data_IF_416529754532
#
_entry.id   IF_416529754532
#
_cell.length_a   1.000
_cell.length_b   1.000
_cell.length_c   1.000
_cell.angle_alpha   90.00
_cell.angle_beta   90.00
_cell.angle_gamma   90.00
#
_symmetry.space_group_name_H-M   'P 1'
#
loop_
_entity.id
_entity.type
_entity.pdbx_description
1 polymer ?
#
# COMPACT_ATOMS: atom_id res chain seq x y z
N UNK A 1 5.23 -1.18 -12.93
CA UNK A 1 6.27 -1.03 -12.17
C UNK A 1 5.91 -1.19 -10.79
N UNK A 2 6.97 -1.46 -9.46
CA UNK A 2 6.74 -1.84 -8.17
C UNK A 2 6.68 -0.90 -7.34
N UNK A 3 6.07 -1.01 -6.75
CA UNK A 3 5.63 0.30 -5.34
C UNK A 3 7.14 0.38 -4.90
N UNK A 4 8.41 -0.29 -5.21
CA UNK A 4 9.89 -0.57 -4.94
C UNK A 4 11.01 0.47 -5.08
N UNK A 5 10.17 1.13 -6.56
CA UNK A 5 11.11 2.21 -7.83
C UNK A 5 11.13 3.38 -7.43
N UNK A 6 10.28 3.85 -6.13
CA UNK A 6 10.04 5.29 -5.71
C UNK A 6 11.39 5.59 -4.96
N UNK A 7 11.66 6.67 -4.54
CA UNK A 7 12.72 7.09 -3.46
C UNK A 7 11.68 7.68 -2.77
N UNK A 8 12.09 7.48 -1.27
CA UNK A 8 11.11 7.71 -0.11
C UNK A 8 12.17 8.43 1.16
N UNK A 9 11.89 9.15 1.97
CA UNK A 9 12.49 9.73 2.54
C UNK A 9 13.08 9.17 3.74
N UNK A 10 14.08 9.34 4.40
CA UNK A 10 14.98 8.07 5.13
C UNK A 10 14.41 8.11 6.70
N UNK A 11 13.12 8.60 7.16
CA UNK A 11 12.15 8.84 8.33
C UNK A 11 12.27 7.04 8.32
N UNK A 12 11.87 6.27 7.62
CA UNK A 12 11.46 4.84 8.02
C UNK A 12 12.44 3.72 8.73
N UNK A 13 13.89 4.36 7.76
CA UNK A 13 15.02 3.67 7.80
C UNK A 13 15.74 4.02 9.15
N UNK A 14 15.29 5.54 9.82
CA UNK A 14 16.00 5.96 10.70
C UNK A 14 14.84 5.17 12.05
N UNK A 15 13.54 5.18 12.17
CA UNK A 15 12.82 4.14 12.94
C UNK A 15 13.14 3.24 13.51
N UNK A 16 13.77 2.55 12.08
CA UNK A 16 14.03 1.58 12.11
C UNK A 16 14.98 0.78 12.73
N UNK A 17 16.50 1.48 12.33
CA UNK A 17 17.56 1.95 13.16
C UNK A 17 17.78 2.22 14.69
N UNK A 18 17.13 2.76 15.26
CA UNK A 18 16.63 3.75 16.02
C UNK A 18 15.76 2.15 17.36
N UNK A 19 14.98 1.60 16.77
CA UNK A 19 14.16 0.10 17.40
C UNK A 19 15.62 -0.80 17.70
N UNK A 20 16.36 -1.31 16.54
CA UNK A 20 17.34 -2.33 16.32
C UNK A 20 18.42 -1.86 16.99
N UNK A 21 18.71 -0.36 17.20
CA UNK A 21 19.39 -0.19 18.61
C UNK A 21 19.16 -0.61 19.87
N UNK A 22 18.09 0.09 20.06
CA UNK A 22 17.38 -0.07 21.43
C UNK A 22 17.29 -1.81 22.18
N UNK A 23 17.06 -2.66 20.61
CA UNK A 23 17.00 -4.10 21.12
C UNK A 23 18.34 -4.30 21.50
N UNK A 24 19.36 -3.43 21.06
CA UNK A 24 21.22 -4.39 21.60
C UNK A 24 21.67 -4.36 20.49
N UNK A 25 21.33 -3.87 19.10
CA UNK A 25 22.51 -4.10 17.79
C UNK A 25 22.52 -3.21 17.29
N UNK A 26 24.14 -2.86 17.19
CA UNK A 26 25.11 -1.98 17.23
C UNK A 26 24.42 -1.30 15.68
N UNK A 27 24.34 -0.05 15.39
CA UNK A 27 23.82 0.95 14.27
C UNK A 27 24.75 0.62 12.95
N UNK A 28 26.02 0.42 13.41
CA UNK A 28 27.16 -0.34 12.15
C UNK A 28 26.57 -1.89 11.35
N UNK A 29 26.14 -2.46 12.47
CA UNK A 29 25.77 -3.64 12.08
C UNK A 29 24.33 -3.50 10.87
N UNK A 30 23.14 -2.59 11.73
CA UNK A 30 22.07 -2.66 11.10
C UNK A 30 22.16 -1.87 9.70
N UNK A 31 22.90 -0.83 9.26
CA UNK A 31 23.56 -0.33 8.15
C UNK A 31 24.45 -0.89 7.19
N UNK A 32 24.80 -2.05 7.51
CA UNK A 32 25.72 -2.73 7.03
C UNK A 32 24.89 -3.09 5.30
N UNK A 33 25.81 -2.40 4.65
CA UNK A 33 25.26 -3.00 3.09
C UNK A 33 23.95 -2.45 2.77
N UNK A 34 23.42 -1.75 3.45
CA UNK A 34 22.59 -0.79 2.60
C UNK A 34 22.71 0.63 2.15
N UNK A 35 23.71 0.82 1.79
CA UNK A 35 24.79 2.26 1.25
C UNK A 35 23.48 3.33 2.16
N UNK A 36 23.22 3.43 3.42
CA UNK A 36 22.57 4.39 4.15
C UNK A 36 23.55 4.44 5.01
N UNK A 37 24.19 6.21 5.07
CA UNK A 37 25.24 6.20 5.86
C UNK A 37 24.89 6.65 7.40
N UNK A 38 24.98 6.56 8.72
CA UNK A 38 24.47 7.40 9.70
C UNK A 38 24.11 8.81 9.46
N UNK A 39 25.16 9.83 8.95
CA UNK A 39 24.33 10.98 8.49
C UNK A 39 23.50 11.19 7.48
N UNK A 40 23.03 10.84 6.89
CA UNK A 40 22.26 10.53 6.11
C UNK A 40 20.83 10.07 6.55
N UNK A 41 20.84 9.32 7.89
CA UNK A 41 19.80 9.33 9.00
C UNK A 41 19.32 10.20 9.74
N UNK A 42 20.23 11.35 10.03
CA UNK A 42 20.32 12.87 10.21
C UNK A 42 19.71 13.83 9.89
N UNK A 43 19.61 13.65 8.24
CA UNK A 43 19.09 14.62 7.50
C UNK A 43 17.50 14.28 6.97
N UNK A 44 17.03 15.35 7.21
CA UNK A 44 15.62 15.11 6.63
C UNK A 44 15.16 15.50 5.34
N UNK A 45 16.19 15.89 4.33
CA UNK A 45 16.29 15.74 2.85
C UNK A 45 16.95 14.78 2.32
N UNK A 46 17.37 13.85 3.08
CA UNK A 46 18.03 12.38 2.58
C UNK A 46 16.56 11.31 2.37
N UNK A 47 17.45 11.08 0.87
CA UNK A 47 16.06 9.64 0.34
C UNK A 47 16.53 8.19 0.43
N UNK A 48 16.23 7.56 0.49
CA UNK A 48 16.47 6.23 0.25
C UNK A 48 15.55 5.38 -0.58
N UNK A 49 16.33 4.56 -1.55
CA UNK A 49 15.66 3.38 -2.34
C UNK A 49 14.76 2.12 -1.12
N UNK A 50 13.81 1.26 -2.21
CA UNK A 50 13.04 0.89 -1.12
C UNK A 50 13.89 -0.68 -0.66
N UNK A 51 15.16 -0.90 -1.84
CA UNK A 51 15.74 -2.01 -1.81
C UNK A 51 16.64 -1.67 -0.68
N UNK A 52 17.62 -0.46 -0.05
CA UNK A 52 18.52 0.01 0.61
C UNK A 52 17.30 -0.61 2.16
N UNK A 53 16.02 0.28 2.64
CA UNK A 53 15.33 -0.55 3.36
C UNK A 53 15.08 -2.07 3.24
N UNK A 54 14.88 -2.62 2.47
CA UNK A 54 14.44 -3.90 2.65
C UNK A 54 16.46 -4.40 3.18
N UNK A 55 17.78 -4.05 3.13
CA UNK A 55 18.47 -4.39 3.52
C UNK A 55 18.88 -3.92 4.52
N UNK A 56 17.82 -3.06 5.15
CA UNK A 56 18.24 -3.06 6.50
C UNK A 56 17.29 -3.47 7.55
N UNK A 57 15.86 -4.35 6.97
CA UNK A 57 15.13 -4.99 7.24
C UNK A 57 15.62 -6.12 7.67
N UNK A 58 16.22 -6.78 6.61
CA UNK A 58 17.25 -7.95 6.46
C UNK A 58 17.94 -8.18 7.46
N UNK A 59 18.90 -7.11 8.02
CA UNK A 59 20.12 -7.04 9.19
C UNK A 59 19.47 -7.20 10.45
N UNK A 60 17.81 -6.55 10.53
CA UNK A 60 17.27 -6.41 11.90
C UNK A 60 17.20 -7.61 12.44
N UNK A 61 16.27 -8.70 11.16
CA UNK A 61 15.69 -9.74 11.17
C UNK A 61 16.69 -10.78 11.24
N UNK A 62 17.76 -10.78 10.67
CA UNK A 62 19.18 -11.88 10.86
C UNK A 62 20.01 -11.13 12.13
N UNK A 63 20.39 -10.64 12.60
CA UNK A 63 20.74 -9.58 13.83
C UNK A 63 20.12 -10.49 14.92
N UNK A 64 19.03 -9.66 15.03
CA UNK A 64 17.96 -9.40 16.42
C UNK A 64 17.64 -11.24 16.79
N UNK A 65 17.55 -12.22 15.85
CA UNK A 65 16.77 -13.40 16.00
C UNK A 65 15.27 -13.25 16.02
N UNK A 66 14.32 -13.95 16.73
CA UNK A 66 12.81 -14.14 16.87
C UNK A 66 12.98 -13.52 18.22
N UNK A 67 12.76 -12.20 17.58
CA UNK A 67 12.07 -11.34 18.92
C UNK A 67 10.67 -11.23 18.43
N UNK A 68 9.30 -11.72 19.66
CA UNK A 68 8.19 -11.97 18.97
C UNK A 68 7.21 -10.83 18.91
N UNK A 69 6.69 -10.52 17.58
CA UNK A 69 6.16 -9.08 17.02
C UNK A 69 7.39 -8.26 16.81
N UNK A 70 8.71 -8.46 16.53
CA UNK A 70 9.85 -7.57 16.04
C UNK A 70 9.26 -6.17 15.10
N UNK A 71 8.01 -6.60 14.10
CA UNK A 71 7.50 -6.11 13.35
C UNK A 71 6.28 -5.37 13.90
N UNK A 72 5.92 -5.55 14.93
CA UNK A 72 4.45 -4.89 15.41
C UNK A 72 5.50 -4.27 16.37
N UNK A 73 6.23 -3.79 16.94
CA UNK A 73 7.43 -3.22 17.71
C UNK A 73 7.88 -1.84 17.17
N UNK A 74 7.79 -2.28 15.05
CA UNK A 74 8.61 -1.40 14.38
C UNK A 74 7.62 -0.47 14.23
N UNK A 75 6.37 -1.46 14.01
CA UNK A 75 4.95 -0.81 13.32
C UNK A 75 4.56 0.61 14.56
N UNK A 76 4.89 0.17 15.41
CA UNK A 76 4.17 1.26 16.85
C UNK A 76 4.66 2.38 16.75
N UNK A 77 6.14 2.59 16.35
CA UNK A 77 7.09 3.79 16.12
C UNK A 77 6.23 4.73 15.38
N UNK A 78 5.44 4.22 14.03
CA UNK A 78 4.97 5.19 12.84
C UNK A 78 3.65 6.18 13.09
N UNK A 79 4.12 7.22 13.57
CA UNK A 79 2.78 8.33 14.23
C UNK A 79 2.64 9.05 13.19
N UNK A 80 1.77 9.60 13.06
CA UNK A 80 1.16 10.03 12.14
C UNK A 80 2.41 11.75 11.36
N UNK A 81 2.71 11.70 12.31
CA UNK A 81 4.39 12.76 12.20
C UNK A 81 5.34 12.35 11.33
N UNK A 82 4.92 11.05 11.11
CA UNK A 82 6.17 10.54 10.09
C UNK A 82 5.69 10.48 9.09
N UNK A 83 4.92 10.64 8.43
CA UNK A 83 4.45 11.23 7.22
C UNK A 83 4.28 12.64 6.60
N UNK A 84 4.72 13.40 7.60
CA UNK A 84 4.00 14.88 7.09
C UNK A 84 2.77 15.17 6.79
N UNK A 85 2.64 15.97 5.39
CA UNK A 85 1.55 16.38 4.61
C UNK A 85 0.66 15.12 4.84
N UNK A 86 0.60 13.72 4.42
CA UNK A 86 -0.18 13.02 4.22
C UNK A 86 -0.83 12.08 5.75
N UNK A 87 0.09 12.14 6.97
CA UNK A 87 -0.38 12.29 8.11
C UNK A 87 -1.31 13.36 8.61
N UNK A 88 -1.03 14.59 8.34
CA UNK A 88 -2.12 15.39 8.51
C UNK A 88 -3.37 15.66 7.44
N UNK A 89 -3.62 15.21 6.57
CA UNK A 89 -4.45 14.61 5.94
C UNK A 89 -5.29 13.63 6.21
N UNK A 90 -4.69 12.64 7.01
CA UNK A 90 -5.44 11.40 7.87
C UNK A 90 -5.83 11.94 8.97
N UNK A 91 -5.26 12.84 9.74
CA UNK A 91 -6.31 12.94 11.15
C UNK A 91 -6.76 14.30 10.94
N UNK A 92 -6.93 14.78 9.91
CA UNK A 92 -8.12 16.08 9.63
C UNK A 92 -8.99 15.77 8.62
N UNK A 93 -9.09 14.40 8.30
CA UNK A 93 -10.44 13.60 7.48
C UNK A 93 -11.46 13.83 8.57
N UNK A 94 -12.63 13.64 7.68
CA UNK A 94 -13.98 13.88 8.12
C UNK A 94 -14.38 12.67 8.25
N UNK A 95 -14.41 10.82 8.63
CA UNK A 95 -14.38 9.78 8.89
C UNK A 95 -13.22 8.93 8.93
N UNK A 96 -13.24 8.18 9.90
CA UNK A 96 -12.05 6.92 9.82
C UNK A 96 -11.82 6.27 7.83
N UNK A 97 -13.20 6.15 7.81
CA UNK A 97 -13.77 5.54 6.17
C UNK A 97 -12.68 6.35 5.28
N UNK A 98 -12.69 8.08 4.86
CA UNK A 98 -12.40 8.70 4.57
C UNK A 98 -11.10 8.85 4.76
N UNK A 99 -10.28 8.71 6.32
CA UNK A 99 -8.73 8.85 6.31
C UNK A 99 -7.81 7.56 5.84
N UNK A 100 -9.08 6.24 5.67
CA UNK A 100 -8.35 4.99 4.76
C UNK A 100 -8.70 5.34 3.58
N UNK A 101 -9.29 6.03 2.69
CA UNK A 101 -9.33 6.15 1.69
C UNK A 101 -8.25 7.39 0.91
N UNK A 102 -8.18 8.22 1.65
CA UNK A 102 -6.97 9.36 1.55
C UNK A 102 -5.62 8.58 1.65
N UNK A 103 -5.41 7.51 2.52
CA UNK A 103 -4.37 6.38 2.85
C UNK A 103 -4.02 5.50 1.35
N UNK A 104 -4.99 5.15 1.05
CA UNK A 104 -4.90 4.09 -0.11
C UNK A 104 -4.43 5.51 -1.05
N UNK A 105 -5.13 6.23 -1.37
CA UNK A 105 -5.00 7.50 -2.32
C UNK A 105 -3.48 7.83 -2.65
N UNK A 106 -2.48 8.10 -1.60
CA UNK A 106 -1.06 8.72 -1.71
C UNK A 106 -0.85 7.33 -0.72
N UNK A 107 -0.88 5.78 -0.93
CA UNK A 107 0.05 5.18 -0.35
C UNK A 107 1.48 4.94 -0.89
N UNK A 108 1.83 5.70 -1.87
CA UNK A 108 2.98 6.26 -2.36
C UNK A 108 3.86 6.76 -1.64
N UNK A 109 3.17 7.90 -0.76
CA UNK A 109 4.06 8.54 0.06
C UNK A 109 4.10 7.91 1.91
N UNK A 110 3.89 6.80 1.44
CA UNK A 110 3.52 5.87 2.89
C UNK A 110 5.38 5.08 3.06
N UNK A 111 5.77 4.38 3.98
CA UNK A 111 6.74 3.44 4.10
C UNK A 111 6.27 2.18 3.23
N UNK A 112 4.73 1.82 3.05
CA UNK A 112 4.65 -0.01 3.44
C UNK A 112 4.80 -0.56 2.28
N UNK A 113 5.03 -1.57 2.18
CA UNK A 113 5.71 -2.96 1.51
C UNK A 113 4.69 -3.72 0.48
N UNK A 114 3.10 -3.63 2.09
CA UNK A 114 2.23 -4.43 1.20
C UNK A 114 1.81 -3.74 0.44
N UNK A 115 0.87 -4.42 -0.70
CA UNK A 115 -0.29 -3.83 -1.47
C UNK A 115 -1.20 -4.21 0.17
N UNK A 116 -1.87 -2.98 -0.02
CA UNK A 116 -3.47 -2.32 0.82
C UNK A 116 -4.37 -2.29 0.06
N UNK A 117 -5.35 -3.64 0.50
CA UNK A 117 -6.72 -3.50 -0.25
C UNK A 117 -8.16 -3.53 0.64
N UNK A 118 -9.04 -2.89 0.38
CA UNK A 118 -10.14 -2.28 1.08
C UNK A 118 -11.08 -3.53 0.85
N UNK A 119 -11.65 -3.71 1.46
CA UNK A 119 -12.80 -5.15 1.08
C UNK A 119 -14.38 -5.00 1.66
N UNK A 120 -15.05 -4.65 1.57
CA UNK A 120 -16.66 -4.31 2.49
C UNK A 120 -17.37 -5.55 1.86
N UNK A 121 -17.14 -6.42 2.92
CA UNK A 121 -18.32 -7.75 3.05
C UNK A 121 -19.59 -7.72 4.29
N UNK A 122 -20.66 -7.21 4.22
CA UNK A 122 -21.34 -7.27 5.19
C UNK A 122 -21.65 -6.34 6.19
N UNK A 123 -21.57 -6.28 7.04
CA UNK A 123 -21.52 -5.90 8.32
C UNK A 123 -19.25 -5.29 8.88
N UNK A 124 -18.82 -5.84 7.86
CA UNK A 124 -17.50 -6.16 7.63
C UNK A 124 -16.16 -5.56 6.91
N UNK A 125 -15.34 -4.73 7.49
CA UNK A 125 -14.87 -4.02 6.07
C UNK A 125 -13.18 -4.87 6.35
N UNK A 126 -12.46 -5.26 5.49
CA UNK A 126 -11.27 -6.16 5.48
C UNK A 126 -10.13 -5.17 4.89
N UNK A 127 -9.34 -4.84 5.78
CA UNK A 127 -8.08 -4.55 5.36
C UNK A 127 -7.04 -5.28 5.14
N UNK A 128 -6.74 -5.64 3.98
CA UNK A 128 -6.30 -6.51 3.54
C UNK A 128 -4.66 -6.43 3.31
N UNK A 129 -3.80 -7.18 3.89
CA UNK A 129 -2.12 -6.66 3.77
C UNK A 129 -1.41 -7.65 2.89
N UNK A 130 -1.31 -7.49 1.52
CA UNK A 130 -0.35 -7.93 0.71
C UNK A 130 0.71 -8.54 0.42
N UNK A 131 1.30 -9.51 0.92
CA UNK A 131 2.51 -10.11 0.87
C UNK A 131 3.31 -9.89 -0.70
N UNK A 132 2.46 -10.35 -1.26
CA UNK A 132 3.29 -10.67 -2.79
C UNK A 132 4.36 -9.77 -3.56
N UNK A 133 5.53 -10.71 -3.61
CA UNK A 133 6.65 -9.63 -3.90
C UNK A 133 7.55 -9.16 -3.25
N UNK A 134 7.14 -9.51 -1.87
CA UNK A 134 8.17 -9.45 -0.39
C UNK A 134 8.81 -10.63 -0.77
N UNK A 135 10.31 -10.79 -0.25
CA UNK A 135 10.88 -11.92 -0.08
C UNK A 135 10.42 -12.91 1.51
N UNK A 136 10.23 -13.92 1.26
CA UNK A 136 9.63 -14.78 2.10
C UNK A 136 10.13 -14.73 3.53
N UNK A 137 11.39 -14.47 3.65
CA UNK A 137 11.85 -14.60 5.46
C UNK A 137 11.70 -13.25 5.66
N UNK A 138 10.75 -11.86 4.86
CA UNK A 138 10.76 -10.90 5.35
C UNK A 138 9.03 -10.67 5.85
N UNK A 139 8.43 -11.23 5.05
CA UNK A 139 6.90 -11.20 4.92
C UNK A 139 6.22 -11.17 6.23
N UNK A 140 6.34 -11.72 7.36
CA UNK A 140 6.33 -11.43 8.95
C UNK A 140 6.20 -10.07 9.30
N UNK A 141 7.74 -10.28 9.70
CA UNK A 141 8.13 -8.59 9.70
C UNK A 141 7.08 -7.39 9.26
N UNK A 142 7.07 -7.79 7.59
CA UNK A 142 6.79 -6.50 6.95
C UNK A 142 5.54 -6.12 7.51
N UNK A 143 4.67 -7.66 7.33
CA UNK A 143 3.24 -7.60 7.66
C UNK A 143 2.73 -7.17 8.81
N UNK A 144 3.55 -7.50 10.15
CA UNK A 144 3.11 -7.17 11.34
C UNK A 144 3.79 -5.75 11.57
N UNK A 145 4.52 -5.11 10.55
CA UNK A 145 5.06 -3.45 10.95
C UNK A 145 3.65 -2.95 10.24
N UNK A 146 3.13 -3.24 8.77
CA UNK A 146 2.42 -2.47 8.14
C UNK A 146 1.16 -2.39 8.49
N UNK A 147 0.45 -3.36 9.17
CA UNK A 147 -0.54 -3.29 9.75
C UNK A 147 -0.44 -3.17 11.21
N UNK A 148 0.14 -3.02 11.74
CA UNK A 148 0.99 -1.98 12.99
C UNK A 148 1.04 -0.78 13.02
N UNK A 149 1.39 -0.26 11.76
CA UNK A 149 1.28 1.06 11.50
C UNK A 149 0.31 1.84 11.55
N UNK A 150 -1.08 0.68 10.65
CA UNK A 150 -2.12 1.18 10.39
C UNK A 150 -2.62 1.25 12.03
N UNK A 151 -2.64 0.78 12.70
CA UNK A 151 -3.21 0.44 14.41
C UNK A 151 -2.53 1.90 14.42
N UNK A 152 -1.69 2.67 15.04
CA UNK A 152 -0.84 3.11 15.88
C UNK A 152 -1.62 4.60 14.80
N UNK A 153 -1.74 5.00 13.79
CA UNK A 153 -2.18 5.65 12.99
C UNK A 153 -3.78 5.98 13.55
N UNK A 154 -4.28 4.71 13.47
CA UNK A 154 -5.62 5.09 13.84
C UNK A 154 -5.71 5.63 15.68
N UNK A 155 -4.69 4.90 16.17
CA UNK A 155 -4.68 5.25 17.99
C UNK A 155 -4.29 7.05 17.82
N UNK A 156 -3.57 7.37 17.01
CA UNK A 156 -3.29 8.94 16.55
C UNK A 156 -4.13 9.59 16.83
N UNK A 157 -5.37 8.99 15.70
CA UNK A 157 -6.51 10.05 15.32
C UNK A 157 -7.59 9.77 16.88
N UNK A 158 -7.56 8.71 17.18
CA UNK A 158 -8.63 8.32 18.32
C UNK A 158 -8.22 6.99 19.54
N UNK A 159 -7.85 8.25 20.14
CA UNK A 159 -7.10 7.36 21.49
C UNK A 159 -7.89 6.29 22.30
N UNK A 160 -9.01 6.20 22.27
CA UNK A 160 -10.24 5.99 23.39
C UNK A 160 -10.96 4.85 22.35
N UNK A 161 -10.98 4.68 21.30
CA UNK A 161 -11.48 3.94 20.47
C UNK A 161 -10.82 2.93 19.68
N UNK A 162 -11.56 1.66 19.33
CA UNK A 162 -11.05 0.78 18.36
C UNK A 162 -11.60 0.73 17.56
N UNK A 163 -11.41 0.39 16.09
CA UNK A 163 -12.67 -0.05 15.18
C UNK A 163 -12.64 -1.55 14.99
N UNK A 164 -11.38 -1.67 15.59
CA UNK A 164 -10.90 -3.59 14.89
C UNK A 164 -11.62 -4.64 15.90
N UNK A 165 -12.19 -5.68 14.96
CA UNK A 165 -12.84 -6.41 15.07
C UNK A 165 -12.27 -7.99 15.89
N UNK A 166 -11.05 -8.11 14.90
CA UNK A 166 -10.55 -9.40 15.21
C UNK A 166 -9.15 -8.45 13.83
N UNK A 167 -7.43 -9.79 14.25
CA UNK A 167 -6.94 -9.30 13.10
C UNK A 167 -6.47 -10.78 12.41
N UNK A 168 -6.62 -11.16 11.36
CA UNK A 168 -5.80 -12.84 10.45
C UNK A 168 -4.38 -12.60 10.32
N UNK A 169 -3.91 -13.68 10.40
CA UNK A 169 -2.47 -13.34 10.07
C UNK A 169 -2.28 -15.02 8.99
N UNK A 170 -1.36 -14.97 7.92
CA UNK A 170 -0.96 -15.92 7.40
C UNK A 170 -0.24 -16.49 8.38
N UNK A 171 0.60 -16.33 8.97
CA UNK A 171 1.88 -17.10 9.34
C UNK A 171 1.63 -17.64 10.19
N UNK A 172 2.24 -18.92 10.89
CA UNK A 172 1.50 -19.80 12.02
C UNK A 172 2.00 -19.10 13.23
N UNK A 173 1.31 -19.65 14.63
CA UNK A 173 1.38 -18.86 15.90
C UNK A 173 2.44 -18.75 16.25
N UNK A 174 3.48 -17.47 16.87
CA UNK A 174 3.86 -16.96 17.52
C UNK A 174 3.85 -17.85 18.85
N UNK A 175 5.43 -18.43 19.41
CA UNK A 175 5.64 -18.76 20.62
C UNK A 175 5.33 -18.16 21.89
N UNK A 176 5.19 -16.89 21.45
CA UNK A 176 4.21 -15.28 22.34
C UNK A 176 3.22 -14.75 21.62
N UNK A 177 1.89 -14.80 22.45
CA UNK A 177 1.29 -14.00 21.49
C UNK A 177 0.89 -12.80 22.19
N UNK A 178 1.39 -12.66 23.70
CA UNK A 178 1.16 -11.31 24.00
C UNK A 178 1.90 -10.15 23.47
N UNK A 179 2.41 -9.64 22.70
CA UNK A 179 2.43 -8.49 22.24
C UNK A 179 1.64 -8.17 21.08
N UNK A 180 0.97 -9.41 20.35
CA UNK A 180 -0.39 -8.72 19.55
C UNK A 180 -1.47 -8.71 20.28
N UNK A 181 -1.53 -9.43 21.16
CA UNK A 181 -2.68 -9.13 21.69
C UNK A 181 -2.92 -7.86 22.52
N UNK A 182 -1.65 -7.58 23.45
CA UNK A 182 -1.65 -6.23 23.91
C UNK A 182 -1.74 -5.01 23.22
N UNK A 183 -1.15 -5.22 21.86
CA UNK A 183 -1.17 -3.81 20.88
C UNK A 183 -2.70 -3.70 20.33
N UNK A 184 -3.01 -4.75 19.78
CA UNK A 184 -4.15 -4.74 19.08
C UNK A 184 -5.54 -4.64 19.68
N UNK A 185 -5.57 -5.35 20.74
CA UNK A 185 -6.32 -5.15 21.53
C UNK A 185 -7.69 -6.10 21.68
N UNK A 186 -7.23 -6.90 20.72
CA UNK A 186 -7.87 -8.26 20.16
C UNK A 186 -6.57 -9.59 20.43
N UNK A 187 -7.19 -10.37 20.19
CA UNK A 187 -6.76 -12.06 20.14
C UNK A 187 -6.69 -12.36 18.59
N UNK A 188 -5.17 -11.70 18.14
CA UNK A 188 -5.55 -12.05 16.30
C UNK A 188 -5.38 -13.81 16.02
N UNK A 189 -5.78 -13.97 14.97
CA UNK A 189 -6.08 -15.85 14.50
C UNK A 189 -4.63 -15.93 13.58
N UNK A 190 -4.12 -16.85 13.67
CA UNK A 190 -3.20 -17.11 12.92
C UNK A 190 -3.16 -18.48 11.90
N UNK A 191 -2.53 -18.36 10.98
CA UNK A 191 -2.61 -19.94 10.09
C UNK A 191 -3.91 -19.44 9.13
N UNK A 192 -4.13 -18.41 9.31
CA UNK A 192 -5.69 -18.32 8.61
C UNK A 192 -5.13 -17.76 6.59
N UNK A 193 -6.17 -17.72 5.79
CA UNK A 193 -6.03 -17.62 4.20
C UNK A 193 -5.59 -16.22 4.11
N UNK A 194 -5.53 -15.02 4.88
CA UNK A 194 -5.09 -13.99 4.93
C UNK A 194 -4.19 -13.55 5.27
N UNK A 195 -3.67 -12.26 5.77
CA UNK A 195 -3.50 -11.31 6.29
C UNK A 195 -4.48 -9.64 6.50
N UNK A 196 -5.86 -9.92 7.61
CA UNK A 196 -6.72 -8.99 7.64
C UNK A 196 -6.61 -8.38 9.14
N UNK A 197 -7.00 -7.27 8.80
CA UNK A 197 -7.35 -6.25 9.74
C UNK A 197 -8.70 -6.17 9.28
N UNK A 198 -9.96 -6.66 10.33
CA UNK A 198 -11.30 -6.59 10.25
C UNK A 198 -11.62 -5.70 11.32
N UNK A 199 -13.16 -5.05 10.48
CA UNK A 199 -13.43 -3.64 11.39
C UNK A 199 -14.81 -3.54 11.01
N UNK A 200 -15.45 -3.35 11.87
CA UNK A 200 -17.06 -3.04 12.09
C UNK A 200 -17.17 -1.80 10.66
N UNK A 201 -18.11 -2.46 9.66
CA UNK A 201 -18.60 -1.22 8.52
C UNK A 201 -19.03 0.38 9.31
N UNK A 202 -19.78 0.37 10.46
CA UNK A 202 -20.76 1.07 10.73
C UNK A 202 -19.76 1.90 11.88
N UNK A 203 -18.18 0.91 12.58
CA UNK A 203 -17.51 2.28 13.22
C UNK A 203 -16.84 3.17 12.40
N UNK A 204 -16.61 2.73 10.80
CA UNK A 204 -15.95 3.32 9.99
C UNK A 204 -16.21 4.98 9.75
N UNK A 205 -17.69 4.99 9.87
CA UNK A 205 -18.33 6.37 9.72
C UNK A 205 -18.51 7.30 10.69
N UNK A 206 -17.83 7.17 11.88
CA UNK A 206 -17.68 7.91 12.95
C UNK A 206 -16.81 9.11 12.54
N UNK A 207 -17.31 10.03 12.92
CA UNK A 207 -16.40 11.60 12.74
C UNK A 207 -15.26 11.46 13.54
N UNK A 208 -14.33 12.14 12.70
CA UNK A 208 -13.15 11.84 13.52
C UNK A 208 -12.93 13.44 14.42
N UNK A 209 -12.27 13.26 15.87
CA UNK A 209 -11.94 14.49 16.33
C UNK A 209 -11.44 15.37 16.30
N UNK A 210 -10.45 15.53 15.25
CA UNK A 210 -9.75 16.29 14.69
C UNK A 210 -9.98 16.58 13.15
N UNK A 211 -11.34 16.56 12.71
CA UNK A 211 -12.21 16.72 11.38
C UNK A 211 -12.51 17.69 11.00
N UNK A 212 -11.04 18.44 9.99
CA UNK A 212 -11.21 19.85 9.43
C UNK A 212 -10.85 19.69 8.03
N UNK A 213 -11.91 20.37 7.35
CA UNK A 213 -12.08 20.48 5.89
C UNK A 213 -10.98 20.76 5.18
N UNK A 214 -10.89 22.49 5.83
CA UNK A 214 -10.06 23.21 5.37
C UNK A 214 -8.45 22.97 5.38
N UNK A 215 -8.17 22.02 6.74
CA UNK A 215 -6.69 21.80 6.83
C UNK A 215 -6.50 20.16 6.10
N UNK A 216 -7.58 19.15 6.07
CA UNK A 216 -7.41 18.43 4.91
C UNK A 216 -7.10 18.66 3.35
N UNK A 217 -7.80 19.83 2.74
CA UNK A 217 -8.10 20.19 1.68
C UNK A 217 -6.72 20.72 1.26
N UNK A 218 -6.09 21.82 2.01
CA UNK A 218 -4.43 22.06 2.52
C UNK A 218 -2.95 21.14 2.05
N UNK A 219 -3.65 20.08 3.46
CA UNK A 219 -2.40 18.54 3.31
C UNK A 219 -2.91 18.40 2.00
N UNK A 220 -4.36 17.69 1.19
CA UNK A 220 -3.83 16.92 -0.22
C UNK A 220 -3.28 17.92 -1.02
N UNK A 221 -3.29 19.25 -1.08
CA UNK A 221 -2.32 20.02 -2.40
C UNK A 221 -0.88 19.72 -1.83
N UNK A 222 -0.87 19.34 -0.96
CA UNK A 222 0.60 18.93 -0.44
C UNK A 222 1.45 17.34 -0.95
N UNK A 223 0.40 17.17 -0.65
CA UNK A 223 0.46 15.40 -0.90
C UNK A 223 0.61 15.07 -2.34
N UNK A 224 -0.06 15.89 -3.55
CA UNK A 224 -0.32 15.71 -4.73
C UNK A 224 0.99 16.68 -5.18
N UNK A 225 1.68 17.90 -4.34
CA UNK A 225 2.67 18.00 -5.48
C UNK A 225 4.00 17.51 -4.77
N UNK A 226 3.88 16.98 -3.53
CA UNK A 226 5.02 16.12 -3.00
C UNK A 226 4.85 14.38 -3.76
N UNK A 227 4.26 13.71 -4.31
CA UNK A 227 4.26 12.94 -5.10
C UNK A 227 4.11 13.20 -6.57
N UNK A 228 3.57 14.25 -7.62
CA UNK A 228 4.05 14.83 -8.37
C UNK A 228 5.72 14.80 -8.63
N UNK A 229 6.77 15.30 -7.33
CA UNK A 229 7.69 15.42 -7.60
C UNK A 229 8.50 13.90 -7.21
N UNK A 230 8.32 13.47 -6.86
CA UNK A 230 8.11 11.61 -6.25
C UNK A 230 8.25 11.00 -7.58
N UNK A 231 7.03 11.04 -8.65
CA UNK A 231 7.17 10.53 -9.85
C UNK A 231 8.30 10.96 -11.17
N UNK A 232 8.51 12.43 -10.82
CA UNK A 232 8.98 13.42 -11.48
C UNK A 232 10.49 12.66 -11.59
N UNK A 233 10.93 12.24 -10.30
CA UNK A 233 11.97 11.48 -10.17
C UNK A 233 12.33 10.24 -10.58
N UNK A 234 11.45 9.10 -10.71
CA UNK A 234 10.91 8.60 -10.95
C UNK A 234 10.55 8.10 -12.60
N UNK A 235 11.09 9.01 -13.32
CA UNK A 235 10.36 9.06 -14.79
C UNK A 235 8.90 9.85 -15.27
N UNK A 236 8.87 9.75 -16.84
CA UNK A 236 7.45 10.15 -17.19
C UNK A 236 6.81 9.23 -17.03
N UNK A 237 6.95 8.14 -17.13
CA UNK A 237 5.99 6.89 -17.28
C UNK A 237 5.60 6.40 -15.88
N UNK A 238 6.23 6.78 -14.89
CA UNK A 238 5.66 6.86 -13.60
C UNK A 238 4.71 7.77 -13.41
N UNK A 239 4.63 8.98 -13.77
CA UNK A 239 3.95 10.05 -13.58
C UNK A 239 2.48 9.61 -14.71
N UNK A 240 2.74 9.54 -15.55
CA UNK A 240 1.56 8.48 -16.75
C UNK A 240 0.81 7.53 -16.61
N UNK A 241 1.29 6.39 -15.62
CA UNK A 241 0.81 5.13 -14.66
C UNK A 241 -0.13 5.57 -13.69
N UNK A 242 0.38 6.48 -13.10
CA UNK A 242 -0.09 7.56 -11.85
C UNK A 242 -1.69 8.66 -12.53
N UNK A 243 -1.67 8.96 -13.34
CA UNK A 243 -2.53 9.71 -14.06
C UNK A 243 -3.82 8.58 -14.46
N UNK A 244 -3.22 8.16 -15.36
CA UNK A 244 -4.09 7.44 -15.90
C UNK A 244 -5.08 6.11 -14.64
N UNK A 245 -4.26 5.78 -13.78
CA UNK A 245 -4.71 5.05 -12.24
C UNK A 245 -5.80 5.89 -11.44
N UNK A 246 -5.70 7.47 -11.62
CA UNK A 246 -6.36 7.90 -11.23
C UNK A 246 -8.01 8.60 -11.86
N UNK A 247 -7.85 8.04 -13.62
CA UNK A 247 -9.10 7.75 -14.04
C UNK A 247 -9.74 7.12 -14.97
N UNK A 248 -9.17 5.83 -14.18
CA UNK A 248 -10.00 4.39 -14.04
C UNK A 248 -10.98 4.51 -15.49
N UNK A 249 -12.18 5.28 -14.56
CA UNK A 249 -13.29 5.06 -15.47
C UNK A 249 -13.54 5.58 -16.37
N UNK A 250 -12.62 7.07 -17.38
CA UNK A 250 -12.75 7.41 -18.45
C UNK A 250 -11.17 7.69 -18.57
N UNK A 251 -10.27 6.24 -18.69
CA UNK A 251 -9.21 6.00 -18.98
C UNK A 251 -9.01 6.99 -20.56
N UNK A 252 -8.09 7.75 -20.30
CA UNK A 252 -7.89 9.21 -21.30
C UNK A 252 -6.65 8.64 -22.47
N UNK A 253 -6.94 9.22 -23.54
CA UNK A 253 -6.62 9.24 -24.44
C UNK A 253 -5.09 9.90 -24.31
N UNK A 254 -3.97 9.12 -25.54
CA UNK A 254 -2.90 9.93 -25.40
C UNK A 254 -2.68 11.17 -25.46
N UNK A 255 -3.64 12.06 -26.49
CA UNK A 255 -3.59 13.25 -26.63
C UNK A 255 -4.25 13.68 -25.20
N UNK A 256 -4.82 13.66 -24.57
CA UNK A 256 -5.45 14.15 -23.33
C UNK A 256 -4.25 14.32 -22.01
N UNK A 257 -3.69 12.89 -22.18
CA UNK A 257 -2.30 12.50 -21.24
C UNK A 257 -1.19 13.55 -21.26
N UNK A 258 -1.21 14.04 -22.78
CA UNK A 258 0.19 14.72 -23.22
C UNK A 258 -0.62 16.25 -22.62
N UNK A 259 -1.34 16.54 -22.79
CA UNK A 259 -2.03 17.98 -22.22
C UNK A 259 -1.78 18.01 -20.87
N UNK A 260 -2.17 16.93 -19.98
CA UNK A 260 -2.02 17.11 -18.49
C UNK A 260 -0.91 16.57 -18.20
N UNK A 261 0.40 15.83 -19.06
CA UNK A 261 1.72 16.49 -18.77
C UNK A 261 2.59 17.35 -19.21
N UNK A 262 1.50 18.33 -19.56
CA UNK A 262 2.01 19.75 -20.15
C UNK A 262 3.20 19.14 -21.41
N UNK A 263 3.24 18.76 -22.36
CA UNK A 263 3.77 18.22 -23.44
C UNK A 263 2.62 17.94 -24.90
N UNK A 264 3.60 17.38 -25.46
CA UNK A 264 2.98 16.82 -27.03
C UNK A 264 2.97 15.59 -27.28
N UNK A 265 2.03 14.64 -28.11
CA UNK A 265 2.05 13.36 -28.11
C UNK A 265 3.62 12.37 -28.31
N UNK A 266 4.00 13.45 -29.61
CA UNK A 266 5.49 12.59 -30.09
C UNK A 266 6.50 12.75 -28.97
N UNK A 267 6.45 14.06 -28.28
CA UNK A 267 7.51 14.30 -27.37
C UNK A 267 7.51 13.23 -26.25
N UNK A 268 6.24 12.85 -25.65
CA UNK A 268 5.78 11.57 -24.91
C UNK A 268 5.88 10.42 -25.84
N UNK A 269 5.41 9.96 -26.50
CA UNK A 269 6.25 8.56 -27.28
C UNK A 269 7.52 8.28 -27.51
N UNK A 270 8.23 9.84 -27.73
CA UNK A 270 9.89 9.27 -27.60
C UNK A 270 10.26 9.12 -26.36
N UNK A 271 9.88 9.92 -25.10
CA UNK A 271 10.08 9.77 -24.02
C UNK A 271 9.96 8.10 -23.40
N UNK A 272 8.69 7.81 -23.43
CA UNK A 272 8.36 6.60 -23.36
C UNK A 272 9.08 5.55 -23.82
N UNK A 273 9.79 5.36 -25.02
CA UNK A 273 10.84 4.67 -25.70
C UNK A 273 11.86 5.01 -24.84
N UNK A 274 12.36 5.67 -24.52
CA UNK A 274 13.96 6.09 -24.10
C UNK A 274 13.37 5.44 -22.73
N UNK A 275 12.84 5.47 -21.90
CA UNK A 275 12.29 4.77 -20.48
C UNK A 275 11.87 3.25 -21.30
N UNK A 276 12.35 2.51 -22.13
CA UNK A 276 12.15 0.99 -22.82
C UNK A 276 10.54 1.02 -22.57
N UNK A 277 9.81 1.54 -22.85
CA UNK A 277 7.89 1.27 -23.10
C UNK A 277 7.34 2.43 -23.53
N UNK A 278 6.13 1.79 -23.69
CA UNK A 278 4.67 2.89 -24.79
C UNK A 278 3.83 3.22 -23.43
N UNK A 279 2.67 4.18 -24.20
CA UNK A 279 1.75 4.40 -23.57
C UNK A 279 0.48 3.21 -23.86
N UNK A 280 1.02 2.39 -24.63
CA UNK A 280 -0.06 1.48 -24.81
C UNK A 280 0.24 0.12 -23.68
N UNK A 281 1.55 -0.03 -23.10
CA UNK A 281 1.93 -0.70 -22.48
C UNK A 281 1.93 -0.09 -20.77
N UNK A 282 2.05 1.07 -20.67
CA UNK A 282 1.37 1.67 -19.81
C UNK A 282 0.26 1.82 -18.70
N UNK A 283 -0.84 2.12 -20.35
CA UNK A 283 -2.40 1.96 -20.29
C UNK A 283 -2.65 0.35 -19.78
N UNK A 284 -2.47 -0.76 -20.26
CA UNK A 284 -2.39 -1.79 -20.22
C UNK A 284 -2.10 -2.31 -18.73
N UNK A 285 -0.85 -2.06 -18.77
CA UNK A 285 -0.61 -2.04 -17.07
C UNK A 285 -1.63 -1.57 -16.18
N UNK A 286 -1.61 -0.26 -16.02
CA UNK A 286 -3.17 0.23 -15.25
C UNK A 286 -4.51 -0.58 -15.27
N UNK A 287 -4.76 -0.85 -16.42
CA UNK A 287 -6.15 -1.91 -16.58
C UNK A 287 -6.04 -2.80 -16.12
N UNK A 288 -4.89 -4.10 -16.26
CA UNK A 288 -4.42 -5.26 -15.49
C UNK A 288 -4.90 -5.25 -14.03
N UNK A 289 -3.99 -4.12 -13.69
CA UNK A 289 -3.86 -4.14 -11.96
C UNK A 289 -5.48 -3.39 -11.56
N UNK A 290 -6.08 -2.83 -12.10
CA UNK A 290 -7.48 -2.64 -11.71
C UNK A 290 -8.81 -3.57 -12.19
N UNK A 291 -8.17 -4.48 -12.95
CA UNK A 291 -8.92 -5.62 -13.39
C UNK A 291 -8.96 -6.86 -12.57
N UNK A 292 -7.89 -7.07 -12.12
CA UNK A 292 -7.11 -7.85 -11.18
C UNK A 292 -8.42 -7.54 -9.41
N UNK A 293 -8.28 -6.13 -9.70
CA UNK A 293 -9.49 -5.67 -8.05
C UNK A 293 -10.60 -5.78 -8.40
N UNK A 294 -11.14 -5.54 -9.39
CA UNK A 294 -12.26 -5.49 -9.74
C UNK A 294 -13.01 -7.04 -9.74
N UNK A 295 -11.83 -7.81 -10.42
CA UNK A 295 -12.35 -9.24 -10.40
C UNK A 295 -12.40 -10.04 -9.28
N UNK A 296 -11.74 -10.04 -8.26
CA UNK A 296 -11.30 -10.26 -7.01
C UNK A 296 -12.64 -9.78 -5.78
N UNK A 297 -13.30 -9.13 -6.61
CA UNK A 297 -14.79 -8.69 -5.81
C UNK A 297 -15.65 -9.35 -6.15
N UNK A 298 -16.74 -9.55 -4.88
CA UNK A 298 -17.71 -10.53 -5.76
C UNK A 298 -19.23 -9.67 -6.40
N UNK A 299 -18.78 -8.37 -6.69
CA UNK A 299 -20.13 -7.22 -7.07
C UNK A 299 -20.76 -7.06 -8.28
N UNK A 300 -19.35 -7.37 -9.55
CA UNK A 300 -19.27 -6.68 -10.27
C UNK A 300 -19.57 -7.65 -11.23
N UNK A 301 -20.25 -7.36 -12.88
CA UNK A 301 -20.61 -8.17 -14.36
C UNK A 301 -19.22 -8.39 -14.48
N UNK A 302 -18.94 -9.00 -15.20
CA UNK A 302 -17.82 -8.92 -16.48
C UNK A 302 -17.46 -8.30 -17.37
N UNK A 303 -19.11 -7.32 -17.69
CA UNK A 303 -19.48 -5.90 -18.21
C UNK A 303 -19.46 -5.10 -17.57
N UNK A 304 -19.63 -5.12 -16.19
CA UNK A 304 -19.66 -3.56 -15.43
C UNK A 304 -18.02 -3.38 -15.49
N UNK A 305 -17.20 -4.54 -15.23
CA UNK A 305 -15.74 -4.23 -15.36
C UNK A 305 -15.09 -3.82 -16.60
N UNK A 306 -15.42 -4.50 -17.29
CA UNK A 306 -15.33 -3.88 -18.82
C UNK A 306 -15.68 -2.35 -19.25
N UNK A 307 -17.34 -1.96 -18.72
CA UNK A 307 -17.42 -0.80 -18.52
C UNK A 307 -16.30 0.26 -17.62
N UNK A 308 -15.98 -0.13 -16.52
CA UNK A 308 -15.03 0.41 -15.63
C UNK A 308 -13.62 0.70 -16.15
N UNK A 309 -13.38 0.04 -16.68
CA UNK A 309 -11.84 0.08 -17.49
C UNK A 309 -12.12 0.85 -18.91
N UNK A 310 -12.77 1.63 -19.44
CA UNK A 310 -13.41 2.03 -20.35
C UNK A 310 -13.02 1.50 -21.42
N UNK A 311 -13.73 -0.11 -21.44
CA UNK A 311 -13.78 -0.44 -22.24
C UNK A 311 -15.54 -0.24 -23.35
N UNK A 312 -15.21 -0.26 -24.55
CA UNK A 312 -16.15 0.07 -25.50
C UNK A 312 -17.78 -1.12 -25.36
N UNK A 313 -16.87 -2.87 -24.81
CA UNK A 313 -17.62 -3.64 -24.69
C UNK A 313 -16.87 -4.57 -23.79
N UNK A 314 -17.70 -5.52 -23.28
CA UNK A 314 -17.51 -6.65 -22.76
C UNK A 314 -16.62 -7.50 -23.25
N UNK A 315 -16.66 -7.81 -24.67
CA UNK A 315 -15.74 -9.02 -25.54
C UNK A 315 -14.39 -8.07 -25.56
N UNK A 316 -14.05 -6.83 -26.14
CA UNK A 316 -12.94 -6.07 -25.98
C UNK A 316 -12.30 -6.60 -24.57
N UNK A 317 -12.84 -6.25 -23.60
CA UNK A 317 -12.20 -6.21 -21.88
C UNK A 317 -11.87 -8.14 -22.38
N UNK A 318 -12.72 -8.70 -22.45
CA UNK A 318 -12.57 -10.25 -22.54
C UNK A 318 -11.13 -11.14 -23.39
N UNK A 319 -11.25 -10.27 -24.21
CA UNK A 319 -9.75 -10.09 -25.44
C UNK A 319 -8.75 -10.06 -25.05
N UNK A 320 -8.96 -8.61 -24.44
CA UNK A 320 -7.64 -8.14 -23.95
C UNK A 320 -6.90 -8.59 -22.35
N UNK A 321 -8.04 -9.44 -21.66
CA UNK A 321 -7.60 -10.02 -20.71
C UNK A 321 -7.17 -11.44 -20.62
N UNK A 322 -7.75 -11.76 -21.83
CA UNK A 322 -7.26 -13.38 -22.44
C UNK A 322 -5.11 -13.07 -22.54
N UNK A 323 -5.41 -12.08 -23.52
CA UNK A 323 -4.01 -11.66 -24.01
C UNK A 323 -2.92 -11.49 -22.77
N UNK A 324 -3.62 -11.12 -21.73
CA UNK A 324 -2.59 -10.48 -20.76
C UNK A 324 -2.15 -11.47 -19.85
N UNK A 325 -3.42 -12.67 -19.48
CA UNK A 325 -3.52 -13.82 -18.48
C UNK A 325 -3.26 -15.20 -18.87
N UNK A 326 -3.79 -14.88 -19.73
CA UNK A 326 -3.87 -16.52 -20.85
C UNK A 326 -5.14 -17.07 -20.85
N UNK A 327 -6.09 -16.52 -20.25
CA UNK A 327 -7.26 -16.92 -19.32
C UNK A 327 -8.46 -16.11 -19.32
N UNK A 328 -9.88 -16.35 -19.38
CA UNK A 328 -10.96 -15.47 -18.98
C UNK A 328 -11.22 -15.33 -18.03
N UNK A 329 -11.71 -13.83 -17.92
CA UNK A 329 -11.95 -13.26 -16.35
C UNK A 329 -13.37 -13.98 -15.88
N UNK A 330 -14.05 -14.67 -16.63
CA UNK A 330 -15.04 -15.71 -16.01
C UNK A 330 -14.10 -17.07 -15.15
N UNK A 331 -13.10 -17.86 -15.70
CA UNK A 331 -12.32 -18.95 -15.58
C UNK A 331 -11.40 -18.45 -14.22
N UNK A 332 -11.20 -17.39 -14.58
CA UNK A 332 -10.44 -16.52 -12.79
C UNK A 332 -11.42 -16.61 -11.39
N UNK A 333 -12.15 -16.03 -11.94
CA UNK A 333 -13.45 -15.97 -11.14
C UNK A 333 -13.72 -17.10 -10.36
N UNK A 334 -13.98 -18.02 -11.20
CA UNK A 334 -14.31 -20.06 -11.35
C UNK A 334 -13.69 -20.75 -10.18
N UNK A 335 -11.97 -20.58 -10.84
CA UNK A 335 -10.95 -20.68 -9.83
C UNK A 335 -10.68 -20.17 -8.74
N UNK A 336 -10.73 -19.09 -8.06
CA UNK A 336 -11.39 -18.26 -6.92
C UNK A 336 -12.15 -19.05 -5.98
N UNK A 337 -13.29 -19.37 -6.73
CA UNK A 337 -14.98 -19.93 -6.21
C UNK A 337 -14.25 -21.58 -5.20
N UNK A 338 -13.60 -22.37 -6.44
CA UNK A 338 -13.71 -23.04 -6.00
C UNK A 338 -12.30 -23.40 -5.07
N UNK A 339 -10.89 -22.71 -5.05
CA UNK A 339 -10.34 -22.33 -3.89
C UNK A 339 -10.84 -22.24 -2.40
N UNK A 340 -11.68 -21.36 -2.57
CA UNK A 340 -12.85 -20.93 -1.57
C UNK A 340 -13.67 -22.07 -0.87
N UNK A 341 -14.31 -22.66 -1.82
CA UNK A 341 -15.14 -24.19 -1.60
C UNK A 341 -14.09 -25.06 -0.79
N UNK A 342 -13.08 -25.57 -1.44
CA UNK A 342 -12.27 -26.52 -0.90
C UNK A 342 -11.46 -26.00 0.56
N UNK A 343 -11.54 -24.72 1.11
CA UNK A 343 -11.18 -24.14 2.29
C UNK A 343 -12.17 -24.27 3.49
N UNK A 344 -13.35 -24.34 2.93
CA UNK A 344 -15.01 -24.80 3.75
C UNK A 344 -15.37 -26.28 3.82
N UNK A 345 -14.57 -27.04 3.46
CA UNK A 345 -14.83 -28.51 4.02
C UNK A 345 -13.45 -28.82 4.43
#
# INVERSE_FOLDING_TARGET
MSIWDIQRTVVSARILTDLAVELGMPEAKVLAGTGISAAQLRSAEALVEARQELRLISNMVDGLGHVPGLGVLAGMRYHFNAFGALGFALVSSSTLRDAIEIGLKYVQLTFAFCAIELKDRDREVYIRFRAEGIPEKLRRFIVERDSACCVTLQTDIFRNFSPIKYMCFEFETPVDVAPYETFYGVQPRFGEAGNDMVVDRDQLNEPLPQASELARSAAEVQCDALLNHRLERAGLSARIRQYLAGQARDMPGMEEVAKAMNTIPRTLRRHLSQENTSFAELRDEVRQALAEEYLAGPKLSVEQVAERLGYSSSTSFINAYKRWYGTTPAAKRAGELMEHGRRSC
#
